data_IF_239215278691
#
_entry.id   IF_239215278691
#
_cell.length_a   1.000
_cell.length_b   1.000
_cell.length_c   1.000
_cell.angle_alpha   90.00
_cell.angle_beta   90.00
_cell.angle_gamma   90.00
#
_symmetry.space_group_name_H-M   'P 1'
#
loop_
_entity.id
_entity.type
_entity.pdbx_description
1 polymer ?
#
# COMPACT_ATOMS: atom_id res chain seq x y z
N UNK A 1 1.12 1.18 33.43
CA UNK A 1 0.57 0.72 32.20
C UNK A 1 1.42 0.74 30.85
N UNK A 2 2.03 -1.46 30.27
CA UNK A 2 2.61 -0.65 29.66
C UNK A 2 1.79 -0.81 28.49
N UNK A 3 1.48 -0.21 27.04
CA UNK A 3 0.67 -0.57 26.12
C UNK A 3 1.46 -1.45 25.77
N UNK A 4 1.08 -2.99 25.24
CA UNK A 4 1.53 -3.96 24.71
C UNK A 4 1.86 -3.55 23.23
N UNK A 5 3.08 -3.29 22.33
CA UNK A 5 2.97 -2.81 21.36
C UNK A 5 3.01 -3.71 20.15
N UNK A 6 1.63 -4.06 19.89
CA UNK A 6 1.95 -4.91 18.73
C UNK A 6 2.59 -5.55 17.66
N UNK A 7 3.42 -6.08 17.99
CA UNK A 7 4.46 -6.30 17.11
C UNK A 7 3.89 -6.31 15.11
N UNK A 8 4.00 -5.34 14.64
CA UNK A 8 3.69 -5.99 13.27
C UNK A 8 4.39 -6.52 12.42
N UNK A 9 3.47 -7.39 11.85
CA UNK A 9 4.40 -8.72 10.95
C UNK A 9 4.38 -8.85 9.35
N UNK A 10 4.81 -9.02 8.19
CA UNK A 10 4.61 -9.30 6.95
C UNK A 10 3.28 -10.32 7.06
N UNK A 11 3.03 -10.73 7.73
CA UNK A 11 2.02 -11.72 7.63
C UNK A 11 0.53 -10.84 8.38
N UNK A 12 0.23 -10.17 9.36
CA UNK A 12 -0.77 -9.21 9.11
C UNK A 12 -1.08 -7.91 8.17
N UNK A 13 0.51 -7.69 7.47
CA UNK A 13 -0.14 -6.79 6.45
C UNK A 13 -0.14 -7.68 5.16
N UNK A 14 -0.63 -8.88 5.10
CA UNK A 14 -0.90 -9.72 3.62
C UNK A 14 -2.37 -9.92 4.47
N UNK A 15 -2.42 -9.83 5.33
CA UNK A 15 -3.63 -10.25 6.04
C UNK A 15 -4.97 -9.03 5.49
N UNK A 16 -4.56 -7.50 6.16
CA UNK A 16 -5.11 -6.27 5.79
C UNK A 16 -4.99 -6.29 4.28
N UNK A 17 -4.52 -6.46 3.16
CA UNK A 17 -4.51 -6.32 2.15
C UNK A 17 -5.01 -7.56 0.98
N UNK A 18 -5.26 -8.76 2.06
CA UNK A 18 -6.58 -10.09 1.62
C UNK A 18 -7.99 -9.20 2.04
N UNK A 19 -8.16 -8.28 2.84
CA UNK A 19 -8.95 -7.59 3.67
C UNK A 19 -9.37 -6.70 2.44
N UNK A 20 -8.45 -5.74 1.74
CA UNK A 20 -9.33 -4.90 0.93
C UNK A 20 -9.22 -5.84 -0.48
N UNK A 21 -8.85 -7.21 -0.97
CA UNK A 21 -8.70 -7.48 -1.89
C UNK A 21 -10.19 -7.89 -1.98
N UNK A 22 -10.95 -8.82 -0.68
CA UNK A 22 -11.93 -9.28 -1.15
C UNK A 22 -13.32 -7.87 -1.22
N UNK A 23 -12.56 -6.63 -0.82
CA UNK A 23 -14.07 -6.05 -0.84
C UNK A 23 -13.80 -5.37 -2.42
N UNK A 24 -12.95 -5.27 -3.18
CA UNK A 24 -12.91 -5.42 -4.86
C UNK A 24 -13.43 -5.95 -5.54
N UNK A 25 -14.01 -7.41 -4.80
CA UNK A 25 -14.85 -8.32 -5.55
C UNK A 25 -16.03 -8.56 -5.15
N UNK A 26 -16.55 -7.30 -3.97
CA UNK A 26 -18.08 -7.45 -3.70
C UNK A 26 -18.55 -5.75 -4.30
N UNK A 27 -17.92 -4.50 -4.10
CA UNK A 27 -18.09 -3.21 -4.28
C UNK A 27 -17.93 -3.07 -5.70
N UNK A 28 -17.28 -3.71 -6.86
CA UNK A 28 -17.21 -3.12 -7.94
C UNK A 28 -16.02 -2.11 -8.55
N UNK A 29 -16.01 -1.54 -9.73
CA UNK A 29 -15.21 -0.41 -10.35
C UNK A 29 -14.74 0.34 -10.02
N UNK A 30 -15.36 0.99 -8.31
CA UNK A 30 -14.87 2.28 -8.08
C UNK A 30 -14.49 2.08 -6.34
N UNK A 31 -14.05 2.63 -5.97
CA UNK A 31 -13.55 3.27 -4.70
C UNK A 31 -14.23 3.63 -3.97
N UNK A 32 -14.96 3.32 -2.95
CA UNK A 32 -15.60 4.17 -2.06
C UNK A 32 -15.03 5.29 -1.53
N UNK A 33 -15.58 6.59 -0.73
CA UNK A 33 -15.32 8.12 -0.62
C UNK A 33 -14.41 7.89 0.61
N UNK A 34 -14.07 6.19 1.72
CA UNK A 34 -13.43 6.39 2.72
C UNK A 34 -12.06 5.86 2.00
N UNK A 35 -12.00 5.04 1.00
CA UNK A 35 -10.53 4.23 0.15
C UNK A 35 -10.17 5.59 -0.40
N UNK A 36 -10.78 6.40 -0.74
CA UNK A 36 -10.68 7.60 -1.89
C UNK A 36 -9.81 8.61 -0.46
N UNK A 37 -10.44 8.80 0.14
CA UNK A 37 -9.99 9.83 1.23
C UNK A 37 -8.33 8.82 2.11
N UNK A 38 -8.16 7.51 2.03
CA UNK A 38 -7.42 6.84 3.02
C UNK A 38 -6.10 6.94 2.17
N UNK A 39 -6.57 6.76 0.27
CA UNK A 39 -5.58 6.60 -0.65
C UNK A 39 -4.48 8.33 -0.25
N UNK A 40 -5.70 9.31 -0.44
CA UNK A 40 -4.65 10.32 -0.20
C UNK A 40 -3.73 10.91 0.80
N UNK A 41 -4.55 10.53 1.62
CA UNK A 41 -3.60 10.41 3.20
C UNK A 41 -2.64 9.65 2.59
N UNK A 42 -2.29 8.83 2.13
CA UNK A 42 -1.29 7.99 1.83
C UNK A 42 -0.27 8.75 0.71
N UNK A 43 -0.70 9.51 -0.30
CA UNK A 43 0.18 10.24 -0.98
C UNK A 43 0.45 11.42 -0.53
N UNK A 44 0.33 12.12 0.25
CA UNK A 44 1.00 12.68 1.24
C UNK A 44 2.06 12.64 2.17
N UNK A 45 2.69 11.09 1.57
CA UNK A 45 3.58 11.17 1.93
C UNK A 45 4.86 11.43 0.84
N UNK A 46 4.29 11.33 -0.43
CA UNK A 46 5.23 12.68 -1.39
C UNK A 46 4.91 13.94 -0.94
N UNK A 47 3.78 14.18 -1.16
CA UNK A 47 3.40 16.05 -1.19
C UNK A 47 3.96 16.50 -0.15
N UNK A 48 3.74 16.21 1.23
CA UNK A 48 4.15 16.78 2.51
C UNK A 48 5.74 16.60 2.36
N UNK A 49 6.33 17.57 3.51
CA UNK A 49 7.73 17.97 3.53
C UNK A 49 7.79 16.74 5.31
N UNK A 50 8.52 16.01 5.95
CA UNK A 50 8.65 15.68 6.52
C UNK A 50 9.08 16.11 8.03
N UNK A 51 7.90 16.19 8.73
CA UNK A 51 8.17 16.60 10.16
C UNK A 51 9.50 15.58 10.78
N UNK A 52 10.39 16.28 11.26
CA UNK A 52 11.55 15.55 11.98
C UNK A 52 11.78 14.18 12.84
N UNK A 53 10.23 14.47 13.43
CA UNK A 53 9.76 12.88 14.29
C UNK A 53 9.58 12.35 13.90
N UNK A 54 8.38 12.27 12.77
CA UNK A 54 8.00 11.18 11.43
C UNK A 54 9.01 11.46 10.50
N UNK A 55 10.19 11.60 9.82
CA UNK A 55 11.01 11.25 8.75
C UNK A 55 11.34 9.81 8.55
N UNK A 56 12.08 8.99 9.78
CA UNK A 56 12.52 8.09 9.82
C UNK A 56 10.85 7.08 9.51
N UNK A 57 10.15 6.90 9.79
CA UNK A 57 8.81 5.97 9.80
C UNK A 57 8.03 6.76 8.38
N UNK A 58 8.30 7.93 7.65
CA UNK A 58 7.97 8.16 6.39
C UNK A 58 8.31 7.26 5.49
N UNK A 59 10.12 7.80 5.73
CA UNK A 59 11.13 7.08 4.76
C UNK A 59 11.14 5.49 4.42
N UNK A 60 10.92 5.27 5.66
CA UNK A 60 10.65 3.40 5.21
C UNK A 60 9.79 2.91 4.63
N UNK A 61 8.25 3.92 5.08
CA UNK A 61 7.05 3.31 4.41
C UNK A 61 7.24 3.55 3.03
N UNK A 62 7.39 4.91 2.48
CA UNK A 62 7.91 4.98 1.18
C UNK A 62 8.89 4.36 0.47
N UNK A 63 10.24 3.69 1.14
CA UNK A 63 10.74 2.52 0.69
C UNK A 63 10.23 1.33 0.44
N UNK A 64 9.38 1.01 1.07
CA UNK A 64 8.79 -0.72 1.02
C UNK A 64 7.62 -0.40 -0.13
N UNK A 65 6.87 0.92 -0.52
CA UNK A 65 5.86 1.11 -1.59
C UNK A 65 6.26 1.34 -2.54
N UNK A 66 7.40 2.17 -3.02
CA UNK A 66 8.51 1.95 -3.78
C UNK A 66 8.74 0.79 -4.43
N UNK A 67 9.45 -0.28 -3.36
CA UNK A 67 9.44 -1.07 -3.77
C UNK A 67 8.58 -2.30 -4.31
N UNK A 68 7.44 -2.23 -3.77
CA UNK A 68 6.05 -2.68 -4.21
C UNK A 68 5.83 -2.51 -5.64
N UNK A 69 5.60 -1.18 -5.61
CA UNK A 69 5.00 0.05 -7.06
C UNK A 69 6.42 -1.03 -8.24
N UNK A 70 7.86 -0.67 -8.26
CA UNK A 70 8.59 -1.04 -8.96
C UNK A 70 8.59 -3.02 -9.58
N UNK A 71 8.28 -3.28 -9.17
CA UNK A 71 8.21 -4.57 -8.92
C UNK A 71 7.63 -5.22 -9.66
N UNK A 72 7.66 -6.03 -10.87
CA UNK A 72 6.83 -6.10 -11.84
C UNK A 72 5.43 -7.24 -11.47
N UNK A 73 6.16 -7.92 -10.56
CA UNK A 73 5.34 -9.12 -10.57
C UNK A 73 3.78 -8.39 -8.97
N UNK A 74 3.84 -7.15 -8.70
CA UNK A 74 3.08 -6.39 -8.00
C UNK A 74 2.51 -5.30 -8.40
N UNK A 75 3.52 -3.89 -8.51
CA UNK A 75 2.81 -3.40 -9.54
C UNK A 75 1.66 -2.15 -8.87
N UNK A 76 1.03 -1.42 -9.28
CA UNK A 76 0.21 -0.34 -8.87
C UNK A 76 -1.19 -0.98 -8.20
N UNK A 77 -1.79 -2.14 -8.21
CA UNK A 77 -2.70 -3.08 -7.55
C UNK A 77 -2.28 -3.40 -6.36
N UNK A 78 -1.12 -3.68 -6.16
CA UNK A 78 -0.75 -4.37 -4.96
C UNK A 78 -0.14 -2.89 -3.91
N UNK A 79 0.17 -1.91 -4.59
CA UNK A 79 0.14 -0.38 -4.11
C UNK A 79 -1.03 0.32 -3.07
N UNK A 80 -2.10 0.04 -3.98
CA UNK A 80 -3.17 0.37 -4.02
C UNK A 80 -4.06 -0.36 -2.51
N UNK A 81 -3.32 -1.92 -2.99
CA UNK A 81 -3.94 -2.30 -1.41
C UNK A 81 -3.40 -1.94 -0.47
N UNK A 82 -1.92 -1.60 -0.47
CA UNK A 82 -1.55 -1.22 0.68
C UNK A 82 -1.71 0.10 1.50
N UNK A 83 -1.90 0.84 0.48
CA UNK A 83 -2.53 2.51 1.08
C UNK A 83 -3.75 2.39 1.18
N UNK A 84 -4.70 1.45 0.76
CA UNK A 84 -6.15 0.78 1.35
C UNK A 84 -6.18 -0.01 2.96
N UNK A 85 -5.63 -0.70 2.42
CA UNK A 85 -4.97 -1.92 4.02
C UNK A 85 -4.25 -1.51 5.03
N UNK A 86 -3.18 -0.53 4.79
CA UNK A 86 -2.61 -0.73 5.93
C UNK A 86 -2.27 1.20 6.57
N UNK A 87 -1.93 1.34 7.60
CA UNK A 87 -1.37 2.55 8.03
C UNK A 87 0.18 2.69 7.78
N UNK A 88 0.93 4.35 7.07
CA UNK A 88 1.99 4.17 7.24
C UNK A 88 2.93 3.77 8.65
N UNK A 89 2.48 4.01 9.62
CA UNK A 89 3.04 3.61 10.51
C UNK A 89 3.46 1.98 11.01
N UNK A 90 2.71 1.03 10.26
CA UNK A 90 2.40 -0.14 10.34
C UNK A 90 3.69 -0.57 9.06
N UNK A 91 3.51 -0.09 7.65
CA UNK A 91 4.13 -0.15 6.79
C UNK A 91 5.79 -0.21 7.43
N UNK A 92 5.67 0.91 8.13
CA UNK A 92 7.41 1.70 8.67
C UNK A 92 7.71 0.54 9.47
N UNK A 93 7.08 -0.23 10.40
CA UNK A 93 7.84 -1.20 11.12
C UNK A 93 8.43 -2.42 10.94
N UNK A 94 7.56 -3.07 9.39
CA UNK A 94 8.15 -4.19 8.84
C UNK A 94 9.50 -4.15 8.14
N UNK A 95 10.21 -5.23 8.11
CA UNK A 95 11.24 -5.21 7.14
C UNK A 95 10.84 -5.14 6.10
N UNK A 96 11.25 -4.07 4.85
CA UNK A 96 10.85 -4.14 3.28
C UNK A 96 10.89 -4.94 2.60
N UNK A 97 12.20 -5.86 2.66
CA UNK A 97 12.54 -7.08 2.00
C UNK A 97 11.36 -7.99 2.34
N UNK A 98 11.52 -8.69 3.48
CA UNK A 98 10.61 -9.90 3.85
C UNK A 98 9.45 -8.80 3.85
N UNK A 99 9.25 -8.19 4.13
CA UNK A 99 7.43 -7.92 3.77
C UNK A 99 7.15 -7.72 2.16
N UNK A 100 7.50 -7.36 1.31
CA UNK A 100 7.86 -7.50 -0.23
C UNK A 100 7.81 -9.12 -0.29
N UNK A 101 8.88 -10.06 0.29
CA UNK A 101 9.01 -11.38 -0.60
C UNK A 101 7.43 -12.13 0.11
N UNK A 102 6.78 -11.59 1.10
CA UNK A 102 5.26 -12.58 1.49
C UNK A 102 4.56 -11.74 0.59
N UNK A 103 4.42 -10.69 0.53
CA UNK A 103 3.08 -9.99 -0.30
C UNK A 103 3.53 -10.38 -1.86
N UNK A 104 5.01 -10.96 -2.52
CA UNK A 104 4.90 -11.19 -3.70
C UNK A 104 4.28 -12.67 -3.28
N UNK A 105 4.77 -13.60 -3.01
CA UNK A 105 4.08 -14.83 -2.43
C UNK A 105 2.99 -15.15 -2.72
N UNK A 106 2.29 -14.17 -1.43
CA UNK A 106 0.57 -14.24 -1.41
C UNK A 106 -0.10 -14.13 -2.92
N UNK A 107 0.52 -12.53 -3.33
CA UNK A 107 -0.13 -12.20 -4.50
C UNK A 107 -0.25 -13.14 -5.72
N UNK A 108 1.19 -14.23 -5.52
CA UNK A 108 1.27 -15.34 -7.20
C UNK A 108 0.14 -16.00 -6.79
N UNK A 109 -0.26 -15.95 -5.31
CA UNK A 109 -1.24 -17.11 -5.29
C UNK A 109 -2.66 -17.21 -5.11
N UNK A 110 -3.09 -15.86 -4.91
CA UNK A 110 -4.56 -16.06 -4.79
C UNK A 110 -4.95 -14.95 -6.08
N UNK A 111 -6.27 -15.06 -6.02
CA UNK A 111 -7.29 -14.84 -7.47
C UNK A 111 -7.00 -13.20 -7.54
N UNK A 112 -7.35 -12.25 -8.45
CA UNK A 112 -7.06 -11.43 -8.74
C UNK A 112 -8.10 -10.63 -9.27
N UNK A 113 -8.73 -10.06 -8.12
CA UNK A 113 -10.30 -9.04 -8.82
C UNK A 113 -10.33 -8.32 -10.33
N UNK A 114 -11.26 -8.73 -11.07
CA UNK A 114 -11.42 -8.42 -12.35
C UNK A 114 -11.52 -6.40 -12.51
N UNK A 115 -11.94 -6.36 -11.33
CA UNK A 115 -12.18 -4.42 -10.95
C UNK A 115 -11.09 -3.96 -10.45
N UNK A 116 -10.08 -4.99 -9.72
CA UNK A 116 -8.68 -4.31 -9.12
C UNK A 116 -7.62 -3.39 -10.21
N UNK A 117 -7.35 -4.32 -11.38
CA UNK A 117 -6.78 -3.57 -12.56
C UNK A 117 -6.77 -2.04 -13.10
N UNK A 118 -8.13 -1.95 -13.54
CA UNK A 118 -8.94 -1.20 -13.99
C UNK A 118 -8.82 0.40 -13.18
N UNK A 119 -9.19 0.41 -11.65
CA UNK A 119 -9.23 0.86 -10.47
C UNK A 119 -7.85 1.65 -9.85
N UNK A 120 -7.05 0.65 -9.99
CA UNK A 120 -5.60 0.67 -9.74
C UNK A 120 -4.44 2.04 -10.93
N UNK A 121 -5.24 1.31 -12.22
CA UNK A 121 -4.62 2.23 -12.90
C UNK A 121 -5.11 3.80 -13.70
N UNK A 122 -6.72 3.81 -13.33
CA UNK A 122 -7.54 4.83 -12.68
C UNK A 122 -6.71 5.94 -11.48
N UNK A 123 -6.46 4.91 -10.89
CA UNK A 123 -5.79 5.79 -9.80
C UNK A 123 -4.99 6.17 -10.24
N UNK A 124 -3.42 5.38 -10.36
CA UNK A 124 -2.20 6.05 -10.66
C UNK A 124 -2.45 7.07 -11.95
N UNK A 125 -2.99 6.77 -12.81
CA UNK A 125 -3.32 8.06 -13.89
C UNK A 125 -3.82 9.62 -13.20
N UNK A 126 -4.98 9.52 -12.66
CA UNK A 126 -4.97 11.01 -11.94
C UNK A 126 -4.35 11.18 -10.84
N UNK A 127 -3.07 10.58 -10.25
CA UNK A 127 -1.85 10.93 -9.63
C UNK A 127 -0.79 10.73 -10.36
N UNK A 128 -0.49 11.06 -11.38
CA UNK A 128 0.66 10.72 -12.58
C UNK A 128 2.16 11.34 -11.69
N UNK A 129 1.60 13.03 -11.20
CA UNK A 129 2.42 13.46 -10.56
C UNK A 129 3.35 13.05 -9.22
N UNK A 130 2.79 11.81 -8.79
CA UNK A 130 3.54 11.31 -7.90
C UNK A 130 3.91 9.90 -8.19
N UNK A 131 3.25 9.64 -8.98
CA UNK A 131 4.36 8.47 -9.43
C UNK A 131 5.10 8.39 -10.47
N UNK A 132 5.22 9.42 -11.22
CA UNK A 132 6.47 9.84 -11.92
C UNK A 132 7.58 10.02 -11.11
N UNK A 133 7.48 9.83 -10.03
CA UNK A 133 8.96 9.97 -8.93
C UNK A 133 9.43 8.86 -8.78
N UNK A 134 8.23 8.07 -9.07
CA UNK A 134 8.60 6.49 -8.67
C UNK A 134 9.22 5.55 -9.95
N UNK A 135 8.98 5.86 -11.55
CA UNK A 135 9.36 5.14 -12.69
C UNK A 135 11.04 5.72 -13.17
N UNK A 136 11.92 6.35 -12.05
CA UNK A 136 13.08 5.86 -12.67
C UNK A 136 14.26 4.67 -12.29
#
# INVERSE_FOLDING_TARGET
MTRKYCLVTPSMIVANLEAQRLLFIQEGYELLQTQKNKSDQFLNLWQIPDRQSQRWVRNRARALLEIIYNKKSLGIEVFLLCALGTSTSRLARVDPVNCESQIAKWWATVEHPSSLAPVAKAYESRRWSVFSAFAR
#
